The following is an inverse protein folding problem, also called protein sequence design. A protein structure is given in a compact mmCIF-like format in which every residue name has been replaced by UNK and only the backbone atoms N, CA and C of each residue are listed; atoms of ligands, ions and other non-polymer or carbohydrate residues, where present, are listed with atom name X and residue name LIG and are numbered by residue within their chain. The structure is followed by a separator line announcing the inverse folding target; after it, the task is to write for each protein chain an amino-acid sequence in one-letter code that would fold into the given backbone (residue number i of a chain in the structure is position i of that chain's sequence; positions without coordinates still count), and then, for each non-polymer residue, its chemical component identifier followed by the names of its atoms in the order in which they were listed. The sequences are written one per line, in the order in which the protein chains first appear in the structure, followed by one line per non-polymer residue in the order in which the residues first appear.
data_IF_371490696083
#
_entry.id   IF_371490696083
#
_cell.length_a   1.000
_cell.length_b   1.000
_cell.length_c   1.000
_cell.angle_alpha   90.00
_cell.angle_beta   90.00
_cell.angle_gamma   90.00
#
_symmetry.space_group_name_H-M   'P 1'
#
loop_
_entity.id
_entity.type
_entity.pdbx_description
1 polymer ?
#
# COMPACT_ATOMS: atom_id res chain seq x y z
N UNK A 1 -17.77 19.67 -1.58
CA UNK A 1 -17.52 18.53 -0.61
C UNK A 1 -17.42 17.55 -0.73
N UNK A 2 -16.43 16.44 -1.19
CA UNK A 2 -16.48 15.52 -1.42
C UNK A 2 -15.50 14.42 -0.50
N UNK A 3 -16.75 13.45 -0.11
CA UNK A 3 -16.39 12.68 1.28
C UNK A 3 -16.83 10.50 0.48
N UNK A 4 -15.52 9.99 0.93
CA UNK A 4 -15.29 9.05 0.77
C UNK A 4 -14.90 7.68 2.23
N UNK A 5 -15.60 6.47 1.97
CA UNK A 5 -15.86 5.78 3.35
C UNK A 5 -15.15 5.03 2.74
N UNK A 6 -13.81 4.53 3.70
CA UNK A 6 -13.10 3.10 3.28
C UNK A 6 -13.88 2.10 4.17
N UNK A 7 -14.82 1.11 4.26
CA UNK A 7 -15.35 0.31 4.98
C UNK A 7 -14.12 -0.74 5.66
N UNK A 8 -14.92 -1.15 6.70
CA UNK A 8 -13.65 -1.93 7.82
C UNK A 8 -13.21 -3.38 6.66
N UNK A 9 -12.38 -3.68 6.97
CA UNK A 9 -11.58 -4.81 6.11
C UNK A 9 -10.56 -5.41 7.18
N UNK A 10 -10.03 -6.56 6.48
CA UNK A 10 -8.60 -7.39 6.70
C UNK A 10 -7.81 -6.40 5.60
N UNK A 11 -6.85 -6.31 5.91
CA UNK A 11 -5.63 -5.68 4.95
C UNK A 11 -4.56 -6.86 5.23
N UNK A 12 -4.15 -6.98 3.76
CA UNK A 12 -2.59 -7.49 3.47
C UNK A 12 -1.44 -6.12 3.43
N UNK A 13 -0.92 -6.12 4.51
CA UNK A 13 -0.10 -4.71 4.17
C UNK A 13 1.27 -5.14 4.05
N UNK A 14 1.76 -4.56 2.55
CA UNK A 14 3.07 -4.42 2.11
C UNK A 14 4.18 -3.08 2.43
N UNK A 15 4.79 -3.18 3.17
CA UNK A 15 6.33 -1.91 3.25
C UNK A 15 6.80 -1.68 2.29
N UNK A 16 7.01 -0.28 1.36
CA UNK A 16 7.75 -0.23 0.03
C UNK A 16 8.53 0.39 1.19
N UNK A 17 10.20 -0.04 0.86
CA UNK A 17 11.18 0.74 1.92
C UNK A 17 11.88 0.85 0.67
N UNK A 18 12.68 2.47 0.59
CA UNK A 18 13.64 2.68 -0.53
C UNK A 18 13.47 4.01 -1.05
N UNK A 19 13.94 3.93 -2.68
CA UNK A 19 14.02 5.10 -3.31
C UNK A 19 12.51 5.32 -3.91
N UNK A 20 11.70 6.30 -3.63
CA UNK A 20 10.54 6.13 -4.54
C UNK A 20 10.66 6.83 -5.71
N UNK A 21 9.35 6.95 -6.62
CA UNK A 21 8.35 5.88 -6.67
C UNK A 21 8.83 4.48 -6.35
N UNK A 22 10.49 4.24 -7.15
CA UNK A 22 10.31 3.03 -7.80
C UNK A 22 9.66 1.92 -6.61
N UNK A 23 10.15 1.83 -5.64
CA UNK A 23 9.78 0.73 -4.30
C UNK A 23 8.48 0.46 -4.07
N UNK A 24 7.79 1.27 -4.66
CA UNK A 24 6.01 1.41 -4.68
C UNK A 24 5.56 0.53 -5.46
N UNK A 25 6.59 0.64 -7.03
CA UNK A 25 5.91 -0.08 -7.97
C UNK A 25 6.65 -1.79 -7.97
N UNK A 26 7.31 -1.74 -7.34
CA UNK A 26 8.07 -3.12 -7.27
C UNK A 26 6.75 -3.96 -5.63
N UNK A 27 7.01 -3.23 -4.83
CA UNK A 27 5.85 -3.37 -4.09
C UNK A 27 4.23 -3.90 -4.81
N UNK A 28 3.85 -3.02 -5.51
CA UNK A 28 2.61 -3.53 -5.96
C UNK A 28 3.10 -4.73 -7.31
N UNK A 29 3.99 -4.57 -8.14
CA UNK A 29 4.29 -5.89 -8.66
C UNK A 29 4.68 -7.30 -7.73
N UNK A 30 4.55 -7.10 -6.82
CA UNK A 30 4.80 -8.30 -5.81
C UNK A 30 3.38 -8.77 -4.99
N UNK A 31 2.75 -7.85 -4.94
CA UNK A 31 1.03 -7.73 -4.48
C UNK A 31 0.23 -8.43 -5.38
N UNK A 32 0.62 -8.04 -6.47
CA UNK A 32 0.07 -8.70 -8.27
C UNK A 32 0.15 -10.30 -8.34
N UNK A 33 1.45 -10.49 -8.05
CA UNK A 33 1.55 -12.06 -8.17
C UNK A 33 1.91 -12.91 -7.01
N UNK A 34 1.71 -12.49 -5.85
CA UNK A 34 1.53 -12.72 -4.70
C UNK A 34 0.13 -13.86 -4.50
N UNK A 35 -0.90 -13.68 -5.02
CA UNK A 35 -1.95 -14.40 -5.23
C UNK A 35 -3.07 -14.58 -4.36
N UNK A 36 -2.52 -13.65 -3.33
CA UNK A 36 -3.83 -12.91 -2.60
C UNK A 36 -5.33 -13.03 -2.80
N UNK A 37 -5.88 -13.32 -1.88
CA UNK A 37 -7.37 -13.15 -1.59
C UNK A 37 -7.79 -12.03 -1.66
N UNK A 38 -8.07 -10.81 -3.15
CA UNK A 38 -8.44 -9.85 -2.82
C UNK A 38 -10.16 -9.76 -2.39
N UNK A 39 -10.51 -8.11 -1.81
CA UNK A 39 -11.72 -8.42 -1.73
C UNK A 39 -11.84 -7.00 -2.90
N UNK A 40 -11.12 -6.03 -2.79
CA UNK A 40 -11.18 -4.68 -3.78
C UNK A 40 -12.24 -3.76 -2.63
N UNK A 41 -12.43 -4.23 -1.57
CA UNK A 41 -13.21 -3.07 -0.98
C UNK A 41 -12.33 -1.83 -1.01
N UNK A 42 -11.35 -1.19 -0.95
CA UNK A 42 -10.42 -0.54 -0.71
C UNK A 42 -8.93 -0.56 -0.77
N UNK A 43 -8.28 -0.51 -1.65
CA UNK A 43 -6.45 -0.37 -1.63
C UNK A 43 -6.09 1.36 -1.55
N UNK A 44 -5.44 1.26 -0.52
CA UNK A 44 -4.85 2.39 -0.60
C UNK A 44 -3.41 2.77 -0.07
N UNK A 45 -2.40 3.79 0.10
CA UNK A 45 -1.28 3.70 0.86
C UNK A 45 -1.18 4.74 1.32
N UNK A 46 -0.51 4.33 2.55
CA UNK A 46 0.11 5.66 4.01
C UNK A 46 1.17 5.66 3.95
N UNK A 47 1.29 7.13 3.45
CA UNK A 47 2.30 7.64 3.49
C UNK A 47 2.34 8.70 5.11
N UNK A 48 3.14 7.97 5.67
CA UNK A 48 3.57 8.49 7.17
C UNK A 48 4.60 9.21 7.05
N UNK A 49 5.39 9.51 8.83
CA UNK A 49 6.52 10.34 9.38
C UNK A 49 7.72 9.46 8.29
N UNK A 50 7.39 8.53 8.18
CA UNK A 50 8.71 7.72 7.18
C UNK A 50 8.58 7.54 5.96
N UNK A 51 7.88 8.16 5.14
CA UNK A 51 7.99 9.17 3.90
C UNK A 51 8.73 10.50 3.83
N UNK A 52 10.22 10.23 3.33
CA UNK A 52 10.89 11.85 3.08
C UNK A 52 11.91 11.16 2.16
N UNK A 53 12.24 12.44 1.48
CA UNK A 53 13.20 12.37 0.43
C UNK A 53 14.80 11.32 0.65
N UNK A 54 14.60 10.71 1.51
CA UNK A 54 15.70 9.70 1.53
C UNK A 54 15.97 8.36 1.01
N UNK A 55 16.79 7.64 0.64
CA UNK A 55 16.72 6.17 -0.03
C UNK A 55 16.41 5.30 1.22
N UNK A 56 16.07 5.55 2.18
CA UNK A 56 15.03 4.87 3.36
C UNK A 56 13.96 5.26 3.69
N UNK A 57 12.92 6.06 2.64
CA UNK A 57 12.05 6.08 2.76
C UNK A 57 10.57 4.95 2.92
N UNK A 58 10.13 4.93 3.48
CA UNK A 58 8.85 4.19 3.81
C UNK A 58 7.58 4.36 3.54
N UNK A 59 6.67 3.61 2.85
CA UNK A 59 5.40 3.50 2.77
C UNK A 59 4.33 2.26 2.88
N UNK A 60 3.54 2.63 3.18
CA UNK A 60 2.69 0.72 3.54
C UNK A 60 1.93 0.83 2.74
N UNK A 61 1.85 0.13 1.88
CA UNK A 61 0.46 -0.30 1.04
C UNK A 61 -0.63 -1.15 1.70
N UNK A 62 -1.77 -0.85 1.71
CA UNK A 62 -2.69 -1.38 2.38
C UNK A 62 -3.64 -2.19 1.62
N UNK A 63 -3.93 -3.66 1.11
CA UNK A 63 -4.38 -4.43 0.35
C UNK A 63 -6.07 -5.00 0.88
N UNK A 64 -6.64 -4.65 0.41
CA UNK A 64 -7.89 -5.44 1.11
C UNK A 64 -8.39 -6.98 0.39
N UNK A 65 -8.45 -7.79 1.97
CA UNK A 65 -8.42 -9.06 1.57
C UNK A 65 -9.76 -9.70 2.13
N UNK A 66 -9.89 -11.19 1.69
CA UNK A 66 -10.84 -11.72 2.48
C UNK A 66 -10.48 -12.09 4.15
#
# INVERSE_FOLDING_TARGET
MVSKVIPASKYYVVTAKGKMPQKIGEAWAHIWNSGISRTYKGDFELYDERYNDTENAEVDIYVSIK
#
